data_IF_204702197205
#
_entry.id   IF_204702197205
#
_cell.length_a   1.000
_cell.length_b   1.000
_cell.length_c   1.000
_cell.angle_alpha   90.00
_cell.angle_beta   90.00
_cell.angle_gamma   90.00
#
_symmetry.space_group_name_H-M   'P 1'
#
loop_
_entity.id
_entity.type
_entity.pdbx_description
1 polymer ?
#
# COMPACT_ATOMS: atom_id res chain seq x y z
N UNK A 1 -5.77 -14.85 28.67
CA UNK A 1 -5.43 -13.99 27.83
C UNK A 1 -6.05 -14.84 26.67
N UNK A 2 -7.23 -14.40 26.46
CA UNK A 2 -8.36 -15.61 25.23
C UNK A 2 -7.46 -15.22 23.58
N UNK A 3 -8.71 -15.96 22.90
CA UNK A 3 -8.06 -16.20 21.56
C UNK A 3 -8.24 -15.46 20.57
N UNK A 4 -9.72 -13.97 21.55
CA UNK A 4 -9.65 -13.10 21.10
C UNK A 4 -9.00 -11.61 21.17
N UNK A 5 -8.48 -11.70 22.52
CA UNK A 5 -7.43 -10.97 22.49
C UNK A 5 -5.94 -10.74 21.81
N UNK A 6 -5.94 -12.04 21.74
CA UNK A 6 -4.39 -12.70 20.78
C UNK A 6 -4.62 -11.80 19.43
N UNK A 7 -5.93 -12.10 19.07
CA UNK A 7 -6.47 -11.40 17.32
C UNK A 7 -6.36 -10.28 17.38
N UNK A 8 -7.01 -9.20 18.51
CA UNK A 8 -6.91 -7.97 18.66
C UNK A 8 -5.75 -7.55 18.86
N UNK A 9 -4.41 -8.26 19.45
CA UNK A 9 -2.72 -7.89 19.80
C UNK A 9 -2.27 -8.06 18.20
N UNK A 10 -2.70 -9.30 17.62
CA UNK A 10 -2.13 -9.10 16.14
C UNK A 10 -2.45 -8.26 14.87
N UNK A 11 -4.18 -7.71 15.31
CA UNK A 11 -4.48 -6.55 14.51
C UNK A 11 -3.56 -5.87 14.68
N UNK A 12 -3.73 -4.90 15.77
CA UNK A 12 -2.73 -4.04 16.42
C UNK A 12 -1.08 -3.76 16.30
N UNK A 13 -0.89 -4.79 15.94
CA UNK A 13 0.68 -5.20 15.80
C UNK A 13 0.91 -5.17 14.11
N UNK A 14 -0.10 -5.21 13.33
CA UNK A 14 -0.30 -4.87 11.83
C UNK A 14 -0.72 -3.29 11.78
N UNK A 15 0.27 -2.96 11.61
CA UNK A 15 0.02 -1.13 11.82
C UNK A 15 -0.86 -0.79 9.94
N UNK A 16 -1.59 -1.52 9.12
CA UNK A 16 -2.51 -1.53 8.12
C UNK A 16 -2.45 -0.60 8.02
N UNK A 17 -1.57 -0.79 6.46
CA UNK A 17 -2.44 0.55 5.56
C UNK A 17 -3.26 0.94 5.68
N UNK A 18 -3.26 2.44 6.07
CA UNK A 18 -4.67 3.27 5.47
C UNK A 18 -5.65 2.98 4.21
N UNK A 19 -4.23 2.81 3.03
CA UNK A 19 -4.68 2.67 1.84
C UNK A 19 -6.09 1.12 1.86
N UNK A 20 -5.71 0.21 2.93
CA UNK A 20 -6.61 -0.67 2.74
C UNK A 20 -8.40 0.23 2.86
N UNK A 21 -8.62 0.87 3.92
CA UNK A 21 -9.71 1.68 3.95
C UNK A 21 -10.12 2.14 2.55
N UNK A 22 -9.32 2.46 1.87
CA UNK A 22 -9.96 3.02 0.18
C UNK A 22 -10.37 2.03 -0.84
N UNK A 23 -10.16 0.35 -0.02
CA UNK A 23 -10.18 -0.74 -0.96
C UNK A 23 -9.80 -1.86 -1.56
N UNK A 24 -9.78 -2.90 -1.96
CA UNK A 24 -9.06 -3.96 -2.08
C UNK A 24 -7.81 -3.39 -3.21
N UNK A 25 -8.39 -2.99 -4.40
CA UNK A 25 -7.47 -2.14 -5.73
C UNK A 25 -7.75 -0.79 -4.98
N UNK A 26 -6.54 -0.54 -5.66
CA UNK A 26 -6.33 1.50 -5.83
C UNK A 26 -5.58 1.47 -6.81
N UNK A 27 -5.76 2.91 -7.20
CA UNK A 27 -4.85 3.52 -8.28
C UNK A 27 -3.79 4.41 -7.12
N UNK A 28 -2.90 4.56 -7.40
CA UNK A 28 -2.12 5.60 -6.66
C UNK A 28 -1.00 6.29 -7.77
N UNK A 29 -0.81 7.11 -7.70
CA UNK A 29 -0.02 8.38 -8.12
C UNK A 29 1.33 9.56 -6.96
N UNK A 30 2.49 8.38 -7.59
CA UNK A 30 3.70 8.74 -6.90
C UNK A 30 4.24 9.99 -7.20
N UNK A 31 4.78 11.23 -6.51
CA UNK A 31 5.34 11.97 -6.91
C UNK A 31 6.32 11.63 -6.37
N UNK A 32 7.67 12.03 -6.99
CA UNK A 32 9.05 12.00 -7.12
C UNK A 32 9.96 12.95 -6.44
N UNK A 33 10.84 13.19 -5.90
CA UNK A 33 11.71 13.72 -5.50
C UNK A 33 12.43 15.01 -6.66
N UNK A 34 12.71 14.71 -7.91
CA UNK A 34 12.73 15.34 -8.97
C UNK A 34 11.32 15.68 -10.16
N UNK A 35 10.41 15.78 -9.67
CA UNK A 35 9.49 15.97 -10.33
C UNK A 35 8.53 15.49 -11.11
N UNK A 36 9.41 14.14 -11.30
CA UNK A 36 8.59 12.81 -12.07
C UNK A 36 7.57 12.59 -11.15
N UNK A 37 6.24 12.11 -12.13
CA UNK A 37 5.31 11.36 -11.27
C UNK A 37 4.96 9.93 -12.27
N UNK A 38 4.31 9.42 -11.33
CA UNK A 38 4.29 8.00 -11.99
C UNK A 38 2.39 7.53 -11.60
N UNK A 39 1.63 7.27 -12.36
CA UNK A 39 0.78 6.50 -12.18
C UNK A 39 0.60 4.64 -11.94
N UNK A 40 -0.50 4.20 -10.73
CA UNK A 40 0.25 2.56 -10.73
C UNK A 40 -1.12 2.23 -10.59
N UNK A 41 -1.69 1.58 -11.82
CA UNK A 41 -2.97 0.81 -11.07
C UNK A 41 -2.95 -0.24 -10.84
N UNK A 42 -4.44 -1.21 -10.37
CA UNK A 42 -4.69 -2.33 -9.49
C UNK A 42 -3.58 -2.80 -8.66
N UNK A 43 -3.25 -2.09 -7.70
CA UNK A 43 -2.54 -2.03 -6.38
C UNK A 43 -3.43 -2.68 -5.35
N UNK A 44 -2.84 -3.61 -5.44
CA UNK A 44 -3.52 -4.47 -3.96
C UNK A 44 -2.82 -4.22 -2.67
N UNK A 45 -4.07 -3.79 -1.84
CA UNK A 45 -3.70 -2.62 -0.46
C UNK A 45 -3.16 -3.56 0.50
N UNK A 46 -3.38 -4.82 0.49
CA UNK A 46 -3.29 -5.59 1.43
C UNK A 46 -1.89 -6.43 1.40
N UNK A 47 -1.63 -5.99 0.09
CA UNK A 47 0.12 -6.74 -0.21
C UNK A 47 1.26 -5.51 0.18
N UNK A 48 0.57 -4.17 0.58
CA UNK A 48 1.06 -3.12 0.77
C UNK A 48 2.24 -3.74 2.24
N UNK A 49 3.86 -3.21 1.76
CA UNK A 49 4.72 -3.45 2.54
C UNK A 49 5.63 -2.33 2.67
N UNK A 50 6.12 -1.61 3.49
CA UNK A 50 6.80 -0.26 3.47
C UNK A 50 8.05 -0.46 4.40
N UNK A 51 9.40 -0.26 3.86
CA UNK A 51 10.55 -0.25 4.19
C UNK A 51 11.77 0.67 3.91
N UNK A 52 13.25 0.18 3.59
CA UNK A 52 13.40 1.11 2.14
C UNK A 52 13.18 0.50 0.96
N UNK A 53 12.19 -0.12 0.86
CA UNK A 53 11.29 -0.33 -0.62
C UNK A 53 9.75 -0.26 0.17
N UNK A 54 8.71 0.30 -0.33
CA UNK A 54 7.90 0.33 -0.93
C UNK A 54 7.18 -1.33 -1.53
N UNK A 55 6.83 -2.00 -1.22
CA UNK A 55 6.09 -3.23 -2.31
C UNK A 55 5.12 -3.62 -2.13
N UNK A 56 4.17 -4.10 -3.30
CA UNK A 56 2.75 -4.77 -3.23
C UNK A 56 2.88 -5.30 -4.59
N UNK A 57 2.04 -6.39 -4.71
CA UNK A 57 1.08 -6.60 -5.86
C UNK A 57 0.72 -6.23 -6.65
N UNK A 58 0.35 -6.26 -8.12
CA UNK A 58 -0.45 -5.72 -8.79
C UNK A 58 -2.08 -6.73 -9.33
N UNK A 59 -2.97 -5.79 -10.06
CA UNK A 59 -3.97 -7.67 -9.85
C UNK A 59 -3.86 -8.42 -10.82
N UNK A 60 -2.59 -7.87 -11.68
CA UNK A 60 -2.27 -9.31 -12.75
C UNK A 60 -0.99 -10.16 -12.13
N UNK A 61 -0.46 -10.25 -11.33
CA UNK A 61 -0.28 -11.02 -9.90
C UNK A 61 1.47 -10.52 -10.36
N UNK A 62 2.05 -9.37 -10.71
CA UNK A 62 3.47 -8.70 -10.84
C UNK A 62 3.56 -7.62 -9.67
N UNK A 63 4.83 -7.75 -9.48
CA UNK A 63 5.23 -7.19 -7.86
C UNK A 63 5.76 -5.41 -8.83
N UNK A 64 5.38 -4.55 -7.79
CA UNK A 64 6.06 -3.38 -7.97
C UNK A 64 6.71 -2.87 -6.43
N UNK A 65 7.73 -2.26 -7.03
CA UNK A 65 8.78 -1.58 -5.75
C UNK A 65 9.01 -0.47 -5.88
N UNK A 66 8.81 0.75 -5.08
CA UNK A 66 9.52 1.69 -5.04
C UNK A 66 10.69 2.20 -4.16
N UNK A 67 11.35 2.80 -4.64
CA UNK A 67 12.23 3.34 -3.33
C UNK A 67 11.98 4.97 -2.50
N UNK A 68 11.66 4.44 -1.24
CA UNK A 68 11.19 4.96 -0.32
C UNK A 68 11.98 6.83 -0.26
N UNK A 69 13.23 6.49 -0.35
CA UNK A 69 14.14 8.11 -0.16
C UNK A 69 13.82 8.93 -0.91
N UNK A 70 13.37 8.41 -2.44
CA UNK A 70 12.66 9.13 -3.87
C UNK A 70 11.53 9.54 -3.74
N UNK A 71 10.63 9.63 -2.83
CA UNK A 71 8.97 9.99 -2.74
C UNK A 71 8.49 11.16 -1.95
N UNK A 72 8.24 12.00 -2.53
CA UNK A 72 7.41 13.28 -1.80
C UNK A 72 6.31 12.89 -1.24
N UNK A 73 5.15 12.55 -2.00
CA UNK A 73 3.78 12.08 -1.52
C UNK A 73 3.05 10.99 -2.72
N UNK A 74 2.00 10.50 -2.19
CA UNK A 74 1.30 9.25 -2.93
C UNK A 74 0.06 9.67 -2.84
N UNK A 75 -0.80 9.95 -3.66
CA UNK A 75 -2.54 10.13 -3.94
C UNK A 75 -2.62 8.90 -4.26
N UNK A 76 -3.92 8.43 -3.31
CA UNK A 76 -4.63 7.78 -3.44
C UNK A 76 -5.90 7.17 -3.74
N UNK A 77 -6.27 6.76 -4.74
CA UNK A 77 -7.70 6.44 -5.97
C UNK A 77 -7.98 4.79 -5.26
N UNK A 78 -9.64 5.32 -4.87
CA UNK A 78 -9.82 3.93 -5.03
C UNK A 78 -9.92 3.43 -6.52
N UNK A 79 -10.17 1.92 -6.67
CA UNK A 79 -10.73 1.49 -7.81
C UNK A 79 -12.20 1.16 -7.34
N UNK A 80 -12.87 1.16 -9.01
CA UNK A 80 -14.47 0.50 -9.23
C UNK A 80 -14.17 -1.03 -9.08
N UNK A 81 -15.05 -1.94 -8.77
CA UNK A 81 -15.13 -3.48 -8.80
C UNK A 81 -15.14 -3.41 -10.34
#
# INVERSE_FOLDING_TARGET
MDKDDLKEMIQDLDLGSSATKQGRYVTQIIHFNNGVKRTIEGIDTHTIRQGQMTKFKLKDGSYCMINDANVLMIEVFREEP
#
